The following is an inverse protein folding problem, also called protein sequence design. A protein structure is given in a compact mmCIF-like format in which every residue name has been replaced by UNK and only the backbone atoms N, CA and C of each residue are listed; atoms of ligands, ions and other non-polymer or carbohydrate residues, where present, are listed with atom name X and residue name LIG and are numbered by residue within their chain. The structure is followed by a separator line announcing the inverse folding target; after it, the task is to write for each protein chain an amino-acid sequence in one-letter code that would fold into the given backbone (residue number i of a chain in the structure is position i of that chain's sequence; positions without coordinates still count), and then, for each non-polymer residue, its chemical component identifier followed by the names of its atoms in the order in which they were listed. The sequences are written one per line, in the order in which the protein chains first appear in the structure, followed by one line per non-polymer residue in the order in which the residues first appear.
data_IF_748192581822
#
_entry.id   IF_748192581822
#
_cell.length_a   1.000
_cell.length_b   1.000
_cell.length_c   1.000
_cell.angle_alpha   90.00
_cell.angle_beta   90.00
_cell.angle_gamma   90.00
#
_symmetry.space_group_name_H-M   'P 1'
#
loop_
_entity.id
_entity.type
_entity.pdbx_description
1 polymer ?
#
# COMPACT_ATOMS: atom_id res chain seq x y z
N UNK A 1 -18.83 -5.39 1.37
CA UNK A 1 -18.28 -3.72 1.40
C UNK A 1 -17.37 -4.24 3.12
N UNK A 2 -16.02 -3.49 3.20
CA UNK A 2 -15.80 -3.38 4.22
C UNK A 2 -14.39 -4.25 4.82
N UNK A 3 -13.51 -4.56 3.83
CA UNK A 3 -12.62 -4.96 4.04
C UNK A 3 -11.27 -4.06 3.51
N UNK A 4 -11.46 -2.94 4.24
CA UNK A 4 -9.98 -1.84 3.60
C UNK A 4 -9.14 -1.77 5.21
N UNK A 5 -7.61 -1.45 3.98
CA UNK A 5 -6.82 -1.61 5.48
C UNK A 5 -6.66 -0.26 5.52
N UNK A 6 -5.90 0.05 6.37
CA UNK A 6 -5.45 1.57 6.79
C UNK A 6 -3.94 1.47 6.93
N UNK A 7 -3.35 2.97 6.20
CA UNK A 7 -1.90 2.48 6.47
C UNK A 7 -1.88 4.38 7.05
N UNK A 8 -1.35 4.50 8.33
CA UNK A 8 -1.68 5.66 9.31
C UNK A 8 0.09 6.51 8.62
N UNK A 9 -0.80 7.46 8.89
CA UNK A 9 0.57 8.93 8.74
C UNK A 9 1.40 9.68 9.93
N UNK A 10 2.54 10.22 9.99
CA UNK A 10 2.53 10.68 11.18
C UNK A 10 2.15 11.58 11.52
N UNK A 11 0.99 12.70 10.72
CA UNK A 11 -0.08 13.70 11.36
C UNK A 11 -0.75 13.20 12.27
N UNK A 12 -0.97 11.73 11.92
CA UNK A 12 -2.36 11.16 12.55
C UNK A 12 -3.79 10.61 11.67
N UNK A 13 -3.21 11.56 10.31
CA UNK A 13 -4.18 10.64 9.10
C UNK A 13 -3.73 9.82 8.48
N UNK A 14 -4.62 8.89 7.72
CA UNK A 14 -3.95 7.59 7.19
C UNK A 14 -4.49 7.71 5.27
N UNK A 15 -4.17 6.58 5.27
CA UNK A 15 -4.67 6.15 3.08
C UNK A 15 -5.48 4.69 3.54
N UNK A 16 -6.53 4.93 2.75
CA UNK A 16 -7.56 3.61 3.09
C UNK A 16 -7.13 2.79 1.75
N UNK A 17 -6.89 1.59 2.07
CA UNK A 17 -6.51 0.57 1.41
C UNK A 17 -6.99 -0.81 1.07
N UNK A 18 -8.09 -0.79 -0.48
CA UNK A 18 -9.03 -1.55 -0.76
C UNK A 18 -7.95 -2.99 -0.67
N UNK A 19 -8.44 -3.88 -0.81
CA UNK A 19 -8.13 -5.54 -1.51
C UNK A 19 -7.68 -5.57 -2.29
N UNK A 20 -7.75 -4.90 -3.53
CA UNK A 20 -6.37 -4.97 -4.37
C UNK A 20 -5.68 -4.08 -4.88
N UNK A 21 -5.23 -2.91 -3.77
CA UNK A 21 -4.48 -2.26 -4.05
C UNK A 21 -2.76 -3.24 -3.38
N UNK A 22 -2.00 -2.94 -3.94
CA UNK A 22 -0.25 -3.39 -3.17
C UNK A 22 0.02 -2.22 -2.15
N UNK A 23 0.95 -2.82 -1.66
CA UNK A 23 2.14 -2.20 -0.93
C UNK A 23 3.75 -2.75 -1.27
N UNK A 24 4.25 -2.00 -1.81
CA UNK A 24 5.59 -2.27 -2.15
C UNK A 24 6.97 -1.36 -1.41
N UNK A 25 7.83 -2.45 -0.91
CA UNK A 25 8.67 -2.04 -0.15
C UNK A 25 10.37 -1.55 -0.64
N UNK A 26 10.84 -0.43 -0.62
CA UNK A 26 11.99 -0.49 -1.44
C UNK A 26 13.01 0.15 0.47
N UNK A 27 14.07 0.43 -0.25
CA UNK A 27 15.48 0.66 0.80
C UNK A 27 16.11 2.00 -0.06
N UNK A 28 16.09 1.44 -1.33
CA UNK A 28 16.18 2.87 -2.95
C UNK A 28 15.04 2.32 -3.94
N UNK A 29 14.57 3.33 -4.38
CA UNK A 29 13.46 3.52 -5.86
C UNK A 29 14.52 3.38 -6.74
N UNK A 30 14.11 2.78 -7.92
CA UNK A 30 13.03 2.44 -8.53
C UNK A 30 13.00 0.70 -7.66
N UNK A 31 13.99 0.24 -7.02
CA UNK A 31 14.20 -1.21 -7.01
C UNK A 31 13.21 -1.77 -5.54
N UNK A 32 12.19 -2.51 -5.94
CA UNK A 32 11.58 -3.09 -5.62
C UNK A 32 12.10 -4.48 -4.92
N UNK A 33 12.33 -4.74 -3.38
CA UNK A 33 12.36 -5.71 -2.27
C UNK A 33 11.36 -6.74 -2.31
N UNK A 34 10.42 -6.13 -1.73
CA UNK A 34 9.17 -7.44 -1.45
C UNK A 34 8.12 -6.32 -1.52
N UNK A 35 6.65 -7.11 -1.99
CA UNK A 35 5.23 -6.38 -2.09
C UNK A 35 4.37 -7.63 -1.64
N UNK A 36 3.02 -6.84 -1.11
CA UNK A 36 2.07 -7.50 -0.51
C UNK A 36 0.48 -6.81 -1.04
N UNK A 37 -0.44 -7.77 -1.26
CA UNK A 37 -1.40 -7.29 -1.27
C UNK A 37 -2.54 -6.85 -0.52
N UNK A 38 -2.92 -5.98 -0.44
CA UNK A 38 -4.31 -5.37 0.83
C UNK A 38 -4.76 -6.87 1.38
N UNK A 39 -5.20 -7.81 0.26
CA UNK A 39 -6.16 -8.75 0.61
C UNK A 39 -5.14 -9.66 0.94
N UNK A 40 -4.27 -10.07 0.91
CA UNK A 40 -3.16 -11.07 0.94
C UNK A 40 -3.15 -10.88 3.10
N UNK A 41 -2.84 -9.16 3.03
CA UNK A 41 -2.80 -8.69 4.60
C UNK A 41 -3.90 -9.06 5.47
N UNK A 42 -5.22 -8.89 4.75
CA UNK A 42 -6.59 -9.27 5.16
C UNK A 42 -6.90 -10.14 5.83
N UNK A 43 -6.04 -11.64 4.89
CA UNK A 43 -6.54 -13.12 5.11
C UNK A 43 -5.27 -13.62 5.64
N UNK A 44 -4.36 -13.57 6.05
CA UNK A 44 -3.35 -14.05 6.50
C UNK A 44 -2.33 -13.16 7.51
N UNK A 45 -2.62 -13.63 8.71
CA UNK A 45 -1.94 -12.67 9.87
C UNK A 45 -0.43 -12.54 9.69
N UNK A 46 0.63 -13.96 9.07
CA UNK A 46 1.57 -14.17 9.01
C UNK A 46 1.75 -12.97 8.10
N UNK A 47 1.47 -12.66 7.05
CA UNK A 47 1.93 -11.44 5.96
C UNK A 47 1.50 -10.41 6.63
N UNK A 48 0.29 -9.97 7.56
CA UNK A 48 -0.11 -8.37 7.93
C UNK A 48 1.15 -8.57 8.95
N UNK A 49 1.52 -9.43 10.01
CA UNK A 49 2.71 -8.98 10.54
C UNK A 49 4.24 -9.12 9.90
N UNK A 50 4.45 -9.71 8.88
CA UNK A 50 5.47 -9.34 8.12
C UNK A 50 5.65 -8.11 7.08
N UNK A 51 4.38 -7.19 6.77
CA UNK A 51 4.14 -6.24 5.72
C UNK A 51 4.20 -4.96 7.60
N UNK A 52 3.84 -5.42 8.62
CA UNK A 52 4.51 -4.65 9.67
C UNK A 52 6.01 -4.33 9.83
N UNK A 53 6.43 -5.38 9.43
CA UNK A 53 7.83 -5.34 10.33
C UNK A 53 8.59 -4.86 9.00
N UNK A 54 8.16 -4.73 7.96
CA UNK A 54 9.17 -4.00 6.43
C UNK A 54 8.86 -2.69 6.67
N UNK A 55 7.70 -1.70 6.94
CA UNK A 55 7.37 -0.79 7.57
C UNK A 55 8.91 0.17 8.44
N UNK A 56 9.28 -1.08 9.25
CA UNK A 56 10.40 -0.86 9.89
C UNK A 56 11.49 -1.07 9.36
N UNK A 57 11.98 -2.08 8.53
CA UNK A 57 12.87 -2.36 7.95
C UNK A 57 13.16 -1.34 6.30
N UNK A 58 12.35 -1.19 6.01
CA UNK A 58 12.59 -0.53 4.36
C UNK A 58 12.83 1.19 4.52
N UNK A 59 13.17 1.42 3.93
CA UNK A 59 12.78 3.41 3.82
C UNK A 59 11.80 3.96 3.29
N UNK A 60 11.21 3.51 2.41
CA UNK A 60 9.97 3.41 1.74
C UNK A 60 8.98 2.58 1.13
N UNK A 61 7.77 3.33 1.52
CA UNK A 61 6.79 2.21 0.90
C UNK A 61 5.99 3.06 -0.02
N UNK A 62 5.70 1.83 -1.01
CA UNK A 62 5.16 2.54 -2.45
C UNK A 62 3.56 1.82 -2.47
N UNK A 63 2.57 2.55 -2.60
CA UNK A 63 1.33 2.08 -2.61
C UNK A 63 0.90 2.16 -3.97
N UNK A 64 0.53 1.07 -5.01
CA UNK A 64 0.00 0.66 -6.32
C UNK A 64 -1.35 0.46 -6.11
N UNK A 65 -2.28 1.21 -6.81
CA UNK A 65 -4.17 1.24 -6.82
C UNK A 65 -4.23 0.47 -7.94
N UNK A 66 -5.27 -0.61 -7.88
CA UNK A 66 -5.36 -1.45 -9.13
C UNK A 66 -6.79 -1.19 -9.29
N UNK A 67 -7.85 -0.60 -8.74
CA UNK A 67 -9.07 -0.36 -9.28
C UNK A 67 -9.55 1.23 -8.59
N UNK A 68 -9.67 2.13 -9.29
CA UNK A 68 -10.08 3.13 -8.80
C UNK A 68 -10.95 3.84 -9.51
N UNK A 69 -12.57 4.55 -9.29
CA UNK A 69 -12.51 4.92 -9.61
C UNK A 69 -12.45 6.81 -9.19
N UNK A 70 -13.19 7.87 -9.53
CA UNK A 70 -12.80 9.51 -8.95
C UNK A 70 -13.10 9.45 -7.55
N UNK A 71 -14.13 8.65 -7.11
CA UNK A 71 -14.16 8.68 -5.68
C UNK A 71 -13.21 7.83 -4.96
N UNK A 72 -12.48 7.14 -5.52
CA UNK A 72 -11.11 6.67 -5.16
C UNK A 72 -9.69 7.19 -4.97
N UNK A 73 -9.97 8.42 -5.82
CA UNK A 73 -8.78 9.22 -5.54
C UNK A 73 -8.19 9.39 -4.42
N UNK A 74 -6.55 9.77 -4.03
CA UNK A 74 -5.44 9.79 -3.26
C UNK A 74 -5.27 10.89 -3.14
N UNK A 75 -5.01 11.77 -2.26
CA UNK A 75 -4.25 13.15 -2.07
C UNK A 75 -3.33 12.96 -0.71
N UNK A 76 -2.27 13.42 -1.58
CA UNK A 76 -1.19 13.36 -0.27
C UNK A 76 -0.24 14.36 -0.96
N UNK A 77 0.10 15.14 0.00
CA UNK A 77 0.73 16.99 0.23
C UNK A 77 0.78 17.78 -1.08
N UNK A 78 -0.74 17.74 -0.94
CA UNK A 78 -1.88 18.80 -2.25
C UNK A 78 -1.69 17.67 -3.49
N UNK A 79 -0.75 16.88 -3.63
CA UNK A 79 -0.85 15.69 -4.86
C UNK A 79 -2.32 15.32 -5.00
N UNK A 80 -2.77 15.00 -6.28
CA UNK A 80 -3.45 14.02 -6.32
C UNK A 80 -3.06 13.10 -6.96
N UNK A 81 -2.77 11.74 -6.59
CA UNK A 81 -3.12 10.54 -7.47
C UNK A 81 -4.20 10.01 -7.81
N UNK A 82 -4.84 10.43 -8.61
CA UNK A 82 -6.30 9.90 -9.47
C UNK A 82 -5.86 8.88 -10.16
N UNK A 83 -6.09 7.65 -10.38
CA UNK A 83 -6.11 7.27 -11.94
C UNK A 83 -7.24 6.77 -12.48
N UNK A 84 -7.04 7.20 -14.20
CA UNK A 84 -8.58 7.84 -14.99
C UNK A 84 -8.32 6.40 -15.34
N UNK A 85 -8.98 5.45 -14.54
CA UNK A 85 -10.00 4.35 -15.42
C UNK A 85 -11.28 4.73 -16.22
N UNK A 86 -10.69 5.23 -17.16
CA UNK A 86 -12.53 5.79 -18.04
C UNK A 86 -12.02 4.44 -18.80
N UNK A 87 -13.66 3.62 -18.09
CA UNK A 87 -13.68 2.49 -18.94
C UNK A 87 -13.52 2.41 -20.69
N UNK A 88 -12.58 2.14 -20.65
CA UNK A 88 -12.08 2.38 -22.26
C UNK A 88 -11.12 0.78 -22.51
N UNK A 89 -11.29 -0.31 -22.49
CA UNK A 89 -11.01 -1.45 -22.84
C UNK A 89 -9.83 -2.29 -21.44
N UNK A 90 -10.88 -3.27 -21.47
CA UNK A 90 -10.58 -4.44 -20.48
C UNK A 90 -9.11 -5.03 -20.50
N UNK A 91 -7.96 -4.45 -21.01
CA UNK A 91 -7.11 -5.34 -21.93
C UNK A 91 -5.62 -4.24 -21.65
N UNK A 92 -5.62 -2.80 -21.62
CA UNK A 92 -4.36 -2.30 -21.51
C UNK A 92 -4.59 -1.73 -20.02
N UNK A 93 -3.06 -1.87 -19.40
CA UNK A 93 -2.84 -1.52 -18.17
C UNK A 93 -2.32 0.02 -18.23
N UNK A 94 -3.45 1.11 -17.69
CA UNK A 94 -3.17 2.12 -17.87
C UNK A 94 -1.49 3.10 -17.92
N UNK A 95 -0.91 3.59 -18.61
CA UNK A 95 0.34 3.78 -18.33
C UNK A 95 0.58 4.77 -17.75
N UNK A 96 -0.23 5.51 -17.05
CA UNK A 96 -0.19 6.49 -16.15
C UNK A 96 -0.14 5.72 -14.58
N UNK A 97 0.04 4.41 -14.63
CA UNK A 97 -0.57 3.64 -13.16
C UNK A 97 0.58 4.17 -12.43
N UNK A 98 0.44 5.12 -11.45
CA UNK A 98 1.85 5.98 -10.78
C UNK A 98 1.56 5.57 -9.18
N UNK A 99 2.82 4.99 -8.72
CA UNK A 99 2.95 4.54 -7.48
C UNK A 99 3.35 5.54 -6.61
N UNK A 100 2.38 5.49 -5.65
CA UNK A 100 2.71 6.83 -4.59
C UNK A 100 3.42 6.18 -3.59
N UNK A 101 4.65 6.79 -3.77
CA UNK A 101 5.44 6.76 -2.83
C UNK A 101 6.05 7.42 -1.15
N UNK A 102 5.76 6.71 -0.42
CA UNK A 102 5.79 7.18 0.97
C UNK A 102 7.03 6.97 1.82
N UNK A 103 8.28 7.54 2.41
CA UNK A 103 9.39 7.63 3.07
C UNK A 103 8.82 7.08 4.59
N UNK A 104 9.11 6.37 5.08
CA UNK A 104 8.91 5.56 6.39
C UNK A 104 9.80 5.80 7.17
N UNK A 105 9.29 6.68 8.42
CA UNK A 105 9.90 7.14 9.36
C UNK A 105 10.30 6.26 10.21
N UNK A 106 11.49 6.08 11.15
CA UNK A 106 11.69 4.86 12.07
C UNK A 106 10.47 4.04 12.72
N UNK A 107 9.77 3.53 12.18
CA UNK A 107 8.99 2.48 13.14
C UNK A 107 9.58 1.82 14.24
N UNK A 108 9.08 2.25 15.51
CA UNK A 108 9.52 1.57 16.63
C UNK A 108 8.96 0.22 17.51
N UNK A 109 7.71 -0.27 16.35
CA UNK A 109 7.55 -1.56 16.71
C UNK A 109 7.16 -2.54 15.72
N UNK A 110 7.88 -3.50 16.56
CA UNK A 110 7.81 -4.74 15.88
C UNK A 110 6.63 -5.41 16.45
N UNK A 111 6.32 -6.32 15.08
CA UNK A 111 5.06 -7.40 15.26
C UNK A 111 5.66 -8.38 15.27
N UNK A 112 5.45 -9.86 16.54
CA UNK A 112 5.54 -10.56 16.68
C UNK A 112 4.50 -11.55 16.55
N UNK A 113 4.77 -12.94 15.65
CA UNK A 113 3.52 -13.82 15.08
C UNK A 113 4.41 -15.03 15.87
N UNK A 114 3.66 -15.19 16.99
CA UNK A 114 3.77 -16.78 17.49
C UNK A 114 2.85 -17.26 17.30
N UNK A 115 3.10 -18.43 16.72
CA UNK A 115 2.33 -19.89 16.42
C UNK A 115 2.74 -20.69 17.99
N UNK A 116 1.69 -20.33 18.73
CA UNK A 116 1.61 -22.00 19.69
C UNK A 116 1.36 -23.01 19.28
N UNK A 117 2.26 -24.51 19.18
CA UNK A 117 1.60 -25.24 18.97
C UNK A 117 1.33 -25.90 19.96
#
# INVERSE_FOLDING_TARGET
MDHAGNLGLNDGSYITLDGYDKLHFYNDIPNEEISFTTYELQRNERSYHRAINCLAKYNFVGIERKYTNAESELEIAGKKYVYENHYNNIGETDSHNEIAFLQTLSVSTISVYEQWN
#
